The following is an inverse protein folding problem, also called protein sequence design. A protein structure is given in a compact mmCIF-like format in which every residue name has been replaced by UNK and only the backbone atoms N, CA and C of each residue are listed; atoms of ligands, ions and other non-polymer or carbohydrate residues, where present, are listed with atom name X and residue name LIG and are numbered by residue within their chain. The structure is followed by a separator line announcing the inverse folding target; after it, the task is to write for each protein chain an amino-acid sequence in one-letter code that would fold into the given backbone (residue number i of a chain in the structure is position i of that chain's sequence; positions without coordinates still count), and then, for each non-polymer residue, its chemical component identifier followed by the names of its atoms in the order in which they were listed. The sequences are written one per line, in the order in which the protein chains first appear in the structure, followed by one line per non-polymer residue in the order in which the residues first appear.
data_IF_140766015644
#
_entry.id   IF_140766015644
#
_cell.length_a   1.000
_cell.length_b   1.000
_cell.length_c   1.000
_cell.angle_alpha   90.00
_cell.angle_beta   90.00
_cell.angle_gamma   90.00
#
_symmetry.space_group_name_H-M   'P 1'
#
loop_
_entity.id
_entity.type
_entity.pdbx_description
1 polymer ?
#
# COMPACT_ATOMS: atom_id res chain seq x y z
N UNK A 1 -32.79 45.62 1.76
CA UNK A 1 -31.91 44.85 0.75
C UNK A 1 -30.62 44.25 1.45
N UNK A 2 -30.53 43.27 2.42
CA UNK A 2 -29.09 42.65 2.55
C UNK A 2 -28.73 41.61 1.85
N UNK A 3 -28.29 41.26 0.86
CA UNK A 3 -28.23 40.06 0.48
C UNK A 3 -26.71 39.47 1.18
N UNK A 4 -26.42 38.75 2.01
CA UNK A 4 -25.46 38.03 2.06
C UNK A 4 -25.84 36.55 1.58
N UNK A 5 -25.36 36.59 0.11
CA UNK A 5 -24.71 35.52 -0.26
C UNK A 5 -23.32 34.93 -0.14
N UNK A 6 -22.83 34.78 1.22
CA UNK A 6 -20.99 34.18 0.98
C UNK A 6 -21.71 32.72 1.71
N UNK A 7 -22.20 31.62 0.83
CA UNK A 7 -22.36 30.55 0.78
C UNK A 7 -21.03 30.22 -0.04
N UNK A 8 -19.72 30.03 1.34
CA UNK A 8 -18.43 29.44 0.83
C UNK A 8 -18.95 28.07 0.24
N UNK A 9 -18.64 27.77 -1.09
CA UNK A 9 -18.67 26.47 -1.65
C UNK A 9 -18.14 26.00 -1.14
N UNK A 10 -18.05 25.00 -0.05
CA UNK A 10 -17.00 23.79 0.46
C UNK A 10 -16.58 23.04 -0.66
N UNK A 11 -14.92 22.92 -0.34
CA UNK A 11 -14.19 22.13 -1.33
C UNK A 11 -14.42 21.11 -0.93
N UNK A 12 -14.74 20.32 -2.21
CA UNK A 12 -15.24 18.91 -2.34
C UNK A 12 -14.21 18.23 -1.97
N UNK A 13 -14.28 17.86 -0.75
CA UNK A 13 -13.14 16.85 0.14
C UNK A 13 -13.64 15.58 0.22
N UNK A 14 -14.24 15.10 -0.82
CA UNK A 14 -14.52 13.59 -1.50
C UNK A 14 -13.21 13.06 -1.86
N UNK A 15 -13.17 12.06 -1.77
CA UNK A 15 -12.54 11.04 -2.26
C UNK A 15 -12.49 10.65 -4.03
N UNK A 16 -12.00 10.68 -4.51
CA UNK A 16 -11.96 11.06 -6.22
C UNK A 16 -12.45 9.58 -6.24
N UNK A 17 -13.73 9.52 -7.10
CA UNK A 17 -14.26 8.62 -7.38
C UNK A 17 -13.87 7.87 -8.62
N UNK A 18 -13.27 8.16 -9.05
CA UNK A 18 -12.25 7.08 -10.55
C UNK A 18 -11.26 6.26 -9.87
N UNK A 19 -10.87 7.00 -8.22
CA UNK A 19 -9.81 6.29 -7.75
C UNK A 19 -10.52 4.74 -6.96
N UNK A 20 -11.53 5.08 -6.42
CA UNK A 20 -12.51 4.39 -5.86
C UNK A 20 -12.91 2.83 -6.81
N UNK A 21 -13.29 3.47 -8.01
CA UNK A 21 -13.71 2.73 -9.37
C UNK A 21 -12.93 2.01 -9.81
N UNK A 22 -11.55 2.25 -9.57
CA UNK A 22 -10.09 1.78 -9.65
C UNK A 22 -10.11 0.61 -9.32
N UNK A 23 -10.03 0.92 -7.54
CA UNK A 23 -9.32 0.31 -6.55
C UNK A 23 -10.65 -0.93 -6.31
N UNK A 24 -11.79 -0.64 -6.91
CA UNK A 24 -13.04 -1.62 -6.90
C UNK A 24 -12.80 -2.71 -8.14
N UNK A 25 -12.19 -2.08 -8.97
CA UNK A 25 -12.52 -3.10 -10.06
C UNK A 25 -10.93 -3.92 -10.00
N UNK A 26 -9.54 -3.56 -9.44
CA UNK A 26 -8.49 -4.55 -9.13
C UNK A 26 -8.85 -5.13 -7.77
N UNK A 27 -9.94 -4.96 -7.01
CA UNK A 27 -10.27 -5.73 -5.99
C UNK A 27 -9.40 -5.43 -4.95
N UNK A 28 -8.60 -3.99 -4.58
CA UNK A 28 -7.64 -3.39 -3.95
C UNK A 28 -8.47 -3.11 -2.50
N UNK A 29 -8.01 -4.01 -1.33
CA UNK A 29 -8.41 -3.05 0.12
C UNK A 29 -7.39 -2.62 0.88
N UNK A 30 -7.87 -1.69 1.39
CA UNK A 30 -6.88 -0.53 2.49
C UNK A 30 -7.55 -1.76 4.27
N UNK A 31 -6.71 -2.75 3.97
CA UNK A 31 -6.65 -3.08 5.50
C UNK A 31 -6.40 -2.88 6.65
N UNK A 32 -5.04 -1.77 6.93
CA UNK A 32 -5.33 -1.31 7.72
C UNK A 32 -4.56 0.37 7.73
N UNK A 33 -4.89 0.97 8.09
CA UNK A 33 -4.59 2.47 8.26
C UNK A 33 -3.94 3.09 9.57
N UNK A 34 -2.48 3.35 9.26
CA UNK A 34 -2.05 3.98 10.62
C UNK A 34 -1.79 5.37 9.95
N UNK A 35 -1.98 6.17 10.84
CA UNK A 35 -1.40 7.85 11.14
C UNK A 35 0.15 8.06 11.45
N UNK A 36 0.56 7.99 10.22
CA UNK A 36 2.28 8.37 11.28
C UNK A 36 2.26 9.36 12.08
N UNK A 37 2.21 10.86 12.03
CA UNK A 37 2.43 11.37 12.72
C UNK A 37 1.74 11.15 14.34
N UNK A 38 1.09 10.60 14.45
CA UNK A 38 0.24 9.93 16.07
C UNK A 38 1.18 8.92 16.68
N UNK A 39 1.50 8.10 15.88
CA UNK A 39 2.44 7.22 16.17
C UNK A 39 3.43 7.29 17.59
N UNK A 40 4.12 8.03 17.71
CA UNK A 40 4.58 8.74 18.93
C UNK A 40 4.03 9.07 19.99
N UNK A 41 2.62 9.35 20.33
CA UNK A 41 1.81 10.26 21.11
C UNK A 41 1.16 9.31 22.52
N UNK A 42 1.76 7.95 22.44
CA UNK A 42 1.25 7.20 23.29
C UNK A 42 2.49 6.34 23.89
N UNK A 43 1.97 5.93 25.29
CA UNK A 43 3.27 4.86 25.81
C UNK A 43 3.71 4.13 25.15
N UNK A 44 2.98 3.26 24.36
CA UNK A 44 2.57 1.95 23.75
C UNK A 44 2.68 1.81 22.20
N UNK A 45 3.11 1.14 21.80
CA UNK A 45 2.95 1.18 19.85
C UNK A 45 2.00 0.01 19.88
N UNK A 46 0.87 0.54 19.05
CA UNK A 46 0.11 -0.08 18.53
C UNK A 46 0.01 -1.82 17.37
N UNK A 47 -0.31 -2.68 17.42
CA UNK A 47 0.11 -4.07 17.23
C UNK A 47 0.13 -3.92 15.75
N UNK A 48 -0.89 -3.20 15.49
CA UNK A 48 -0.51 -2.82 13.50
C UNK A 48 0.97 -2.29 13.14
N UNK A 49 1.45 -1.34 14.33
CA UNK A 49 2.70 -0.49 13.77
C UNK A 49 4.17 -2.57 14.17
N UNK A 50 3.34 -2.90 15.14
CA UNK A 50 4.48 -4.03 15.30
C UNK A 50 4.22 -4.67 13.97
N UNK A 51 3.30 -5.32 13.95
CA UNK A 51 3.05 -6.06 12.30
C UNK A 51 3.85 -5.77 11.38
N UNK A 52 3.59 -3.80 11.10
CA UNK A 52 4.93 -3.59 10.26
C UNK A 52 5.95 -3.55 10.42
N UNK A 53 6.28 -3.90 11.60
CA UNK A 53 7.94 -3.83 11.52
C UNK A 53 8.35 -5.66 11.68
N UNK A 54 8.04 -6.26 12.38
CA UNK A 54 8.14 -7.15 11.63
C UNK A 54 8.02 -7.74 10.57
N UNK A 55 6.88 -7.51 9.32
CA UNK A 55 7.09 -7.38 8.02
C UNK A 55 7.81 -6.91 7.09
N UNK A 56 8.90 -5.78 7.60
CA UNK A 56 10.38 -5.47 7.15
C UNK A 56 11.15 -6.51 7.14
N UNK A 57 11.35 -7.60 7.70
CA UNK A 57 12.68 -8.57 7.43
C UNK A 57 11.74 -9.59 6.13
N UNK A 58 10.32 -9.52 5.40
CA UNK A 58 10.36 -10.14 3.69
C UNK A 58 10.47 -9.15 3.18
N UNK A 59 10.17 -9.14 1.75
CA UNK A 59 9.58 -8.70 0.63
C UNK A 59 9.27 -7.24 0.73
N UNK A 60 7.97 -7.07 1.80
CA UNK A 60 8.26 -5.68 2.20
C UNK A 60 9.16 -4.45 2.64
N UNK A 61 10.26 -5.18 2.86
CA UNK A 61 11.46 -4.10 3.49
C UNK A 61 12.10 -3.89 2.45
N UNK A 62 12.22 -4.54 1.21
CA UNK A 62 13.20 -4.36 0.10
C UNK A 62 11.93 -3.40 -0.86
N UNK A 63 10.93 -3.53 -1.06
CA UNK A 63 10.37 -3.27 -1.64
C UNK A 63 10.01 -1.58 -1.41
N UNK A 64 9.93 -1.49 0.00
CA UNK A 64 9.64 0.32 0.52
C UNK A 64 10.74 1.00 0.06
N UNK A 65 12.03 0.29 0.48
CA UNK A 65 13.66 0.98 -0.16
C UNK A 65 13.81 1.24 -1.52
N UNK A 66 12.91 0.37 -2.08
CA UNK A 66 12.85 0.55 -3.77
C UNK A 66 11.79 1.95 -4.10
N UNK A 67 10.81 1.51 -3.19
CA UNK A 67 9.97 2.84 -3.30
C UNK A 67 9.91 4.62 -2.86
N UNK A 68 10.76 4.33 -1.41
CA UNK A 68 11.46 5.15 -0.67
C UNK A 68 12.65 5.29 -0.29
N UNK A 69 13.65 5.67 -0.78
CA UNK A 69 15.24 5.37 -0.34
C UNK A 69 15.80 6.30 0.53
N UNK A 70 14.44 6.73 0.95
CA UNK A 70 14.67 7.95 1.98
C UNK A 70 14.77 7.17 2.83
N UNK A 71 13.69 5.90 3.49
CA UNK A 71 13.30 4.80 4.70
C UNK A 71 14.58 3.75 4.75
N UNK A 72 15.76 4.22 3.84
CA UNK A 72 16.72 2.97 3.67
C UNK A 72 16.77 2.80 5.73
N UNK A 73 17.53 3.96 5.59
CA UNK A 73 18.29 3.91 6.98
C UNK A 73 17.30 3.96 8.11
N UNK A 74 16.08 3.99 8.31
CA UNK A 74 15.28 3.57 9.27
C UNK A 74 14.80 1.83 8.87
N UNK A 75 14.77 1.50 8.27
CA UNK A 75 14.07 -0.02 7.75
C UNK A 75 15.36 -0.78 8.17
N UNK A 76 16.79 -0.31 7.90
CA UNK A 76 18.03 -0.82 8.28
C UNK A 76 18.37 -0.85 9.68
N UNK A 77 17.93 0.52 10.29
CA UNK A 77 17.69 0.42 12.53
C UNK A 77 16.71 -0.35 12.64
N UNK A 78 16.01 -1.11 12.57
CA UNK A 78 14.85 -1.58 12.66
C UNK A 78 14.96 -3.04 12.11
N UNK A 79 15.95 -3.69 11.53
CA UNK A 79 16.30 -5.10 11.03
C UNK A 79 17.48 -5.01 11.75
N UNK A 80 18.29 -3.91 11.81
CA UNK A 80 19.44 -4.56 13.04
C UNK A 80 19.13 -4.91 14.52
N UNK A 81 17.39 -4.19 14.82
CA UNK A 81 17.44 -4.28 15.89
C UNK A 81 15.45 -4.96 16.19
N UNK A 82 14.84 -5.36 16.05
CA UNK A 82 14.13 -6.49 15.80
C UNK A 82 13.26 -6.60 16.92
N UNK A 83 13.41 -6.21 18.43
CA UNK A 83 12.51 -6.36 19.68
C UNK A 83 11.74 -5.91 20.08
N UNK A 84 10.59 -5.85 20.45
CA UNK A 84 9.69 -5.12 20.70
C UNK A 84 9.83 -3.96 22.18
N UNK A 85 11.26 -4.16 22.90
CA UNK A 85 11.53 -3.12 23.18
C UNK A 85 12.25 -1.68 22.80
N UNK A 86 12.51 -1.89 21.43
CA UNK A 86 13.18 -0.98 20.56
C UNK A 86 11.53 -0.44 19.63
N UNK A 87 10.78 -0.82 19.67
CA UNK A 87 9.35 -0.20 19.11
C UNK A 87 9.13 0.80 19.02
N UNK A 88 8.87 1.38 20.35
CA UNK A 88 9.08 3.13 21.04
C UNK A 88 9.86 4.00 20.28
N UNK A 89 10.96 3.40 20.11
CA UNK A 89 12.19 4.05 19.30
C UNK A 89 11.87 3.87 18.22
N UNK A 90 11.68 3.34 17.28
CA UNK A 90 11.28 3.22 15.75
C UNK A 90 10.29 3.94 15.61
N UNK A 91 9.13 3.74 16.51
CA UNK A 91 8.24 4.68 16.14
C UNK A 91 8.47 6.31 16.00
N UNK A 92 9.15 6.33 17.34
CA UNK A 92 9.76 7.84 17.06
C UNK A 92 10.76 8.11 16.31
N UNK A 93 11.48 7.89 15.89
CA UNK A 93 12.48 8.23 14.59
C UNK A 93 11.71 7.95 13.38
N UNK A 94 10.94 7.42 13.14
CA UNK A 94 10.23 7.44 12.18
C UNK A 94 9.66 8.99 12.11
N UNK A 95 8.64 9.00 12.76
CA UNK A 95 7.75 10.91 13.17
C UNK A 95 9.03 11.35 13.11
N UNK A 96 10.04 11.62 13.32
CA UNK A 96 11.56 12.70 14.06
C UNK A 96 11.99 12.86 12.46
N UNK A 97 11.95 11.67 11.95
CA UNK A 97 13.17 11.76 10.13
C UNK A 97 12.20 11.95 9.15
N UNK A 98 10.97 11.44 9.31
CA UNK A 98 10.12 10.97 7.96
C UNK A 98 8.49 11.90 8.01
N UNK A 99 8.42 12.68 8.34
CA UNK A 99 7.78 13.86 8.74
C UNK A 99 6.71 14.26 7.51
N UNK A 100 7.23 13.64 6.37
CA UNK A 100 6.34 14.02 5.10
C UNK A 100 5.32 12.95 4.47
N UNK A 101 5.51 11.82 5.40
CA UNK A 101 4.90 10.80 5.48
C UNK A 101 3.47 10.53 6.37
N UNK A 102 2.13 10.68 6.01
CA UNK A 102 1.58 10.86 6.64
C UNK A 102 0.39 9.59 7.20
N UNK A 103 0.48 8.66 5.85
CA UNK A 103 0.10 7.55 6.12
C UNK A 103 0.89 6.16 6.44
N UNK A 104 0.85 5.20 6.72
CA UNK A 104 1.18 3.76 6.71
C UNK A 104 0.18 2.96 6.44
N UNK A 105 -0.38 2.23 5.47
CA UNK A 105 -1.60 1.58 5.09
C UNK A 105 -0.60 -0.22 4.51
N UNK A 106 -1.59 -1.14 5.03
CA UNK A 106 -1.57 -2.29 4.49
C UNK A 106 -2.89 -2.89 3.74
N UNK A 107 -2.19 -3.06 2.43
CA UNK A 107 -2.73 -3.43 1.18
C UNK A 107 -2.87 -4.46 1.49
N UNK A 108 -4.54 -5.37 0.73
CA UNK A 108 -4.71 -6.29 0.56
C UNK A 108 -5.14 -6.36 -1.30
N UNK A 109 -4.16 -6.60 -2.28
CA UNK A 109 -3.93 -6.72 -3.49
C UNK A 109 -4.83 -8.38 -3.75
N UNK A 110 -5.33 -8.61 -4.46
CA UNK A 110 -6.10 -9.54 -4.99
C UNK A 110 -5.51 -10.30 -5.43
N UNK A 111 -5.06 -11.14 -5.98
CA UNK A 111 -4.00 -12.11 -6.76
C UNK A 111 -4.58 -13.00 -7.94
N UNK A 112 -4.50 -12.16 -9.25
CA UNK A 112 -5.44 -12.73 -10.22
C UNK A 112 -5.04 -14.40 -10.60
N UNK A 113 -6.08 -14.99 -10.77
CA UNK A 113 -5.77 -16.54 -10.82
C UNK A 113 -7.18 -16.67 -12.52
N UNK A 114 -6.72 -18.12 -12.77
CA UNK A 114 -7.38 -18.94 -13.55
C UNK A 114 -7.13 -17.86 -15.49
N UNK A 115 -5.83 -17.70 -15.64
CA UNK A 115 -6.16 -16.93 -16.86
C UNK A 115 -6.30 -17.66 -17.92
N UNK A 116 -6.99 -17.31 -19.11
CA UNK A 116 -7.01 -17.60 -20.33
C UNK A 116 -6.83 -17.02 -21.42
N UNK A 117 -5.80 -17.47 -22.29
CA UNK A 117 -5.47 -17.00 -23.22
C UNK A 117 -6.07 -17.36 -24.43
N UNK A 118 -5.79 -16.05 -25.62
CA UNK A 118 -6.34 -16.47 -26.94
C UNK A 118 -5.21 -17.44 -27.80
N UNK A 119 -5.57 -17.80 -28.31
CA UNK A 119 -4.50 -18.30 -29.82
C UNK A 119 -3.57 -17.59 -30.17
N UNK A 120 -3.73 -16.06 -30.16
CA UNK A 120 -2.66 -14.98 -30.24
C UNK A 120 -1.44 -14.69 -29.14
N UNK A 121 -2.00 -15.35 -27.94
CA UNK A 121 -1.82 -15.28 -26.61
C UNK A 121 -2.19 -13.96 -25.78
N UNK A 122 -2.88 -13.63 -26.03
CA UNK A 122 -3.85 -12.27 -25.58
C UNK A 122 -4.49 -13.21 -24.48
N UNK A 123 -4.28 -12.28 -22.77
CA UNK A 123 -5.33 -13.08 -21.92
C UNK A 123 -6.95 -12.17 -22.33
N UNK A 124 -7.79 -13.03 -22.07
CA UNK A 124 -9.03 -12.42 -22.46
C UNK A 124 -10.10 -12.80 -21.03
N UNK A 125 -9.39 -13.42 -20.30
CA UNK A 125 -9.83 -13.59 -18.98
C UNK A 125 -9.54 -13.94 -17.55
N UNK A 126 -9.66 -13.74 -16.58
CA UNK A 126 -9.00 -13.77 -15.33
C UNK A 126 -10.02 -14.12 -14.30
N UNK A 127 -9.69 -14.30 -13.24
CA UNK A 127 -10.56 -14.13 -11.86
C UNK A 127 -9.90 -13.44 -11.05
N UNK A 128 -10.50 -12.71 -10.36
CA UNK A 128 -10.09 -12.48 -9.15
C UNK A 128 -10.62 -12.42 -7.80
N UNK A 129 -9.80 -12.04 -6.24
CA UNK A 129 -10.34 -12.54 -4.93
C UNK A 129 -10.64 -14.16 -4.25
N UNK A 130 -9.95 -14.55 -4.85
CA UNK A 130 -9.47 -15.87 -4.18
C UNK A 130 -8.38 -16.06 -2.83
N UNK A 131 -7.09 -15.40 -3.58
CA UNK A 131 -6.12 -14.87 -2.32
C UNK A 131 -5.58 -13.57 -2.71
N UNK A 132 -4.38 -13.20 -1.54
CA UNK A 132 -4.24 -11.50 -1.51
C UNK A 132 -2.74 -11.64 -1.03
N UNK A 133 -2.63 -10.21 -1.66
CA UNK A 133 -1.12 -10.26 -1.91
C UNK A 133 -0.60 -9.02 -0.41
N UNK A 134 -0.83 -9.42 0.66
CA UNK A 134 -0.35 -7.96 1.39
C UNK A 134 0.68 -7.49 1.65
N UNK A 135 0.37 -6.14 1.09
CA UNK A 135 1.61 -5.06 1.44
C UNK A 135 1.53 -4.10 1.84
N UNK A 136 2.88 -3.71 3.01
CA UNK A 136 2.91 -2.47 3.21
C UNK A 136 3.33 -1.20 2.38
N UNK A 137 2.79 -0.03 2.42
CA UNK A 137 2.91 1.51 1.77
C UNK A 137 3.51 2.48 2.55
N UNK A 138 4.07 3.83 2.30
CA UNK A 138 3.95 4.78 2.71
C UNK A 138 2.92 5.77 1.93
N UNK A 139 2.18 6.99 2.83
CA UNK A 139 1.83 7.56 1.74
C UNK A 139 1.73 9.00 1.94
N UNK A 140 1.65 9.93 1.79
CA UNK A 140 1.62 11.62 1.84
C UNK A 140 0.14 11.48 2.12
N UNK A 141 -0.66 11.01 1.59
CA UNK A 141 -2.54 11.52 1.95
C UNK A 141 -3.00 10.18 1.22
N UNK A 142 -4.36 9.45 1.37
CA UNK A 142 -5.15 8.73 1.24
C UNK A 142 -5.43 8.43 -0.24
N UNK A 143 -5.33 9.24 -1.04
CA UNK A 143 -5.18 9.76 -2.66
C UNK A 143 -4.02 9.02 -3.46
N UNK A 144 -2.75 9.30 -2.68
CA UNK A 144 -1.49 8.79 -3.12
C UNK A 144 -1.55 7.43 -2.90
N UNK A 145 -1.92 7.29 -1.59
CA UNK A 145 -2.16 5.74 -0.97
C UNK A 145 -2.76 4.94 -2.49
N UNK A 146 -3.68 5.58 -2.60
CA UNK A 146 -4.77 4.50 -3.81
C UNK A 146 -4.29 4.47 -5.09
N UNK A 147 -3.50 5.59 -5.28
CA UNK A 147 -2.98 5.73 -6.82
C UNK A 147 -1.15 4.62 -6.61
N UNK A 148 -1.00 4.75 -5.50
CA UNK A 148 0.42 3.91 -5.20
C UNK A 148 -0.31 1.86 -5.30
N UNK A 149 -1.63 1.89 -4.69
CA UNK A 149 -2.11 0.81 -4.60
C UNK A 149 -2.54 -0.19 -5.67
N UNK A 150 -2.67 1.23 -6.93
CA UNK A 150 -3.44 0.61 -8.17
C UNK A 150 -2.52 0.16 -9.18
N UNK A 151 -1.20 0.92 -9.12
CA UNK A 151 -0.04 1.11 -9.59
C UNK A 151 0.85 -0.93 -9.32
N UNK A 152 0.53 -1.15 -8.03
CA UNK A 152 0.91 -2.69 -7.79
C UNK A 152 0.00 -3.24 -7.96
N UNK A 153 -1.39 -3.40 -7.92
CA UNK A 153 -2.29 -4.25 -8.55
C UNK A 153 -1.77 -4.57 -9.99
N UNK A 154 -1.48 -3.35 -10.76
CA UNK A 154 -0.92 -3.91 -11.95
C UNK A 154 -0.23 -4.69 -12.29
N UNK A 155 1.26 -4.16 -11.04
CA UNK A 155 2.51 -5.29 -11.03
C UNK A 155 2.25 -6.27 -10.88
N UNK A 156 1.22 -6.81 -9.55
CA UNK A 156 0.57 -8.03 -9.52
C UNK A 156 0.23 -9.01 -10.82
N UNK A 157 -0.21 -7.84 -11.37
CA UNK A 157 -1.15 -8.76 -12.44
C UNK A 157 -0.31 -9.42 -13.97
N UNK A 158 0.87 -8.55 -13.88
CA UNK A 158 1.88 -8.79 -14.54
C UNK A 158 2.41 -10.18 -14.56
N UNK A 159 2.93 -9.42 -12.78
CA UNK A 159 3.83 -10.74 -12.95
C UNK A 159 2.99 -12.71 -12.48
N UNK A 160 1.59 -12.36 -12.15
CA UNK A 160 0.62 -14.07 -12.45
C UNK A 160 0.48 -13.99 -13.84
N UNK A 161 0.39 -13.01 -14.44
CA UNK A 161 -0.16 -13.69 -16.24
C UNK A 161 1.18 -13.91 -16.78
N UNK A 162 2.47 -13.47 -16.00
CA UNK A 162 3.61 -13.86 -16.99
C UNK A 162 4.07 -15.54 -16.52
N UNK A 163 3.42 -16.05 -15.14
CA UNK A 163 3.67 -17.21 -14.26
C UNK A 163 2.61 -18.32 -15.32
N UNK A 164 1.56 -17.39 -15.59
CA UNK A 164 0.60 -18.30 -16.16
C UNK A 164 0.80 -18.57 -17.50
N UNK A 165 1.30 -17.67 -18.28
CA UNK A 165 2.08 -18.14 -19.50
C UNK A 165 3.10 -19.27 -19.80
N UNK A 166 3.90 -19.28 -18.74
CA UNK A 166 4.85 -19.64 -18.50
C UNK A 166 4.37 -21.45 -18.68
N UNK A 167 3.44 -21.39 -17.69
CA UNK A 167 3.14 -22.81 -17.03
C UNK A 167 1.81 -22.95 -18.10
N UNK A 168 1.61 -22.19 -19.10
CA UNK A 168 0.86 -22.92 -20.13
C UNK A 168 1.53 -23.34 -21.29
N UNK A 169 2.62 -22.75 -21.50
CA UNK A 169 3.68 -22.73 -22.53
C UNK A 169 3.60 -21.93 -23.43
N UNK A 170 3.31 -20.80 -23.05
CA UNK A 170 3.38 -19.43 -24.12
C UNK A 170 4.35 -18.63 -24.07
N UNK A 171 5.79 -18.72 -23.27
CA UNK A 171 6.70 -18.12 -23.26
C UNK A 171 7.86 -19.21 -22.36
N UNK A 172 9.41 -18.64 -21.79
CA UNK A 172 10.35 -19.48 -21.58
C UNK A 172 10.44 -18.54 -20.41
#
# INVERSE_FOLDING_TARGET
MQNDSNAQIAPNNKFPSALSDEMFRNNIIFHKIIHVPTLNIVLDVCEDFEEFLWALESQNGNDLKEQHPQLEGFINSVLRNPSREWFIDHASNLVADHSDLEFLVNLKIAIPFNFRFGTDGTNYSTSLGHSYRCHWIFATSMKDAAEQAIKLSFKVHAEEEQKARIEQGLEE
#
